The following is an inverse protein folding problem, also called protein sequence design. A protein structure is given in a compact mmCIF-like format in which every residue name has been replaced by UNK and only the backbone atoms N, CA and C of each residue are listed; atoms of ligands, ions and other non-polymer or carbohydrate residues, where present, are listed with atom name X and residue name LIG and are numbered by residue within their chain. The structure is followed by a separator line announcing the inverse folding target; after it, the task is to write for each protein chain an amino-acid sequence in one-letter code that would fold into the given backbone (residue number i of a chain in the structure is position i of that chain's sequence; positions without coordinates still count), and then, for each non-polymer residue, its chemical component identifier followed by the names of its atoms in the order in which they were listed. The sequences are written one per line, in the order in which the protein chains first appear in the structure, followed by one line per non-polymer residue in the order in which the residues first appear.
data_IF_799679938185
#
_entry.id   IF_799679938185
#
_cell.length_a   1.000
_cell.length_b   1.000
_cell.length_c   1.000
_cell.angle_alpha   90.00
_cell.angle_beta   90.00
_cell.angle_gamma   90.00
#
_symmetry.space_group_name_H-M   'P 1'
#
loop_
_entity.id
_entity.type
_entity.pdbx_description
1 polymer ?
#
# COMPACT_ATOMS: atom_id res chain seq x y z
N UNK A 1 7.79 -18.13 -1.81
CA UNK A 1 7.74 -17.41 -0.46
C UNK A 1 6.05 -16.56 -0.73
N UNK A 2 5.48 -16.00 0.91
CA UNK A 2 4.28 -15.88 0.91
C UNK A 2 4.59 -14.27 0.50
N UNK A 3 3.42 -14.30 -0.15
CA UNK A 3 4.07 -13.03 -0.50
C UNK A 3 3.80 -11.46 0.43
N UNK A 4 4.25 -10.96 0.79
CA UNK A 4 4.57 -9.91 1.57
C UNK A 4 3.11 -9.38 1.80
N UNK A 5 2.28 -9.24 0.99
CA UNK A 5 0.94 -8.71 0.29
C UNK A 5 -0.27 -9.60 1.41
N UNK A 6 0.21 -10.45 1.83
CA UNK A 6 -1.01 -11.66 2.63
C UNK A 6 -0.77 -10.97 3.72
N UNK A 7 0.01 -10.26 4.70
CA UNK A 7 0.27 -9.55 5.77
C UNK A 7 -0.53 -7.72 5.49
N UNK A 8 -0.75 -7.48 4.26
CA UNK A 8 -1.41 -5.83 4.21
C UNK A 8 -2.91 -5.88 4.62
N UNK A 9 -2.80 -4.96 6.10
CA UNK A 9 -4.44 -4.25 5.99
C UNK A 9 -5.05 -3.47 5.50
N UNK A 10 -6.13 -3.30 4.54
CA UNK A 10 -6.82 -2.30 4.18
C UNK A 10 -7.93 -1.67 4.56
N UNK A 11 -7.46 -0.59 5.05
CA UNK A 11 -8.09 0.43 5.73
C UNK A 11 -9.51 1.36 4.37
N UNK A 12 -10.37 1.35 4.52
CA UNK A 12 -11.30 2.55 4.03
C UNK A 12 -10.78 3.63 4.35
N UNK A 13 -10.64 5.12 3.89
CA UNK A 13 -10.25 6.16 4.07
C UNK A 13 -11.74 7.00 4.03
N UNK A 14 -11.86 7.87 5.31
CA UNK A 14 -13.44 8.73 5.66
C UNK A 14 -13.59 9.46 4.31
N UNK A 15 -12.07 10.30 3.55
CA UNK A 15 -12.46 11.11 2.37
C UNK A 15 -12.43 10.27 1.09
N UNK A 16 -12.67 9.17 1.33
CA UNK A 16 -12.13 8.46 -0.12
C UNK A 16 -10.93 7.89 -0.24
N UNK A 17 -10.30 6.75 -0.98
CA UNK A 17 -9.19 5.90 -0.82
C UNK A 17 -9.33 4.82 -0.18
N UNK A 18 -7.78 4.45 0.27
CA UNK A 18 -7.52 3.08 0.86
C UNK A 18 -6.31 3.54 1.20
N UNK A 19 -5.96 3.22 2.52
CA UNK A 19 -4.96 2.98 3.79
C UNK A 19 -4.52 1.34 3.54
N UNK A 20 -3.26 1.23 3.18
CA UNK A 20 -2.39 -0.25 3.05
C UNK A 20 -1.61 -0.06 4.21
N UNK A 21 -1.73 -1.08 5.37
CA UNK A 21 -1.17 -0.85 6.27
C UNK A 21 -0.26 -2.34 6.44
N UNK A 22 1.14 -1.98 6.23
CA UNK A 22 2.17 -3.23 6.08
C UNK A 22 3.22 -3.34 6.98
N UNK A 23 4.00 -4.33 7.81
CA UNK A 23 4.52 -5.07 8.63
C UNK A 23 6.30 -4.06 8.50
N UNK A 24 7.24 -3.77 8.51
CA UNK A 24 8.03 -3.10 7.91
C UNK A 24 9.18 -4.17 8.30
N UNK A 25 9.26 -4.75 8.86
CA UNK A 25 10.18 -6.44 8.29
C UNK A 25 9.44 -6.97 7.48
N UNK A 26 8.37 -6.86 6.77
CA UNK A 26 7.83 -7.65 5.64
C UNK A 26 8.19 -7.20 4.31
N UNK A 27 8.79 -5.85 4.18
CA UNK A 27 9.63 -5.41 3.05
C UNK A 27 10.08 -4.45 3.58
N UNK A 28 11.37 -4.26 2.86
CA UNK A 28 12.50 -2.92 2.73
C UNK A 28 11.18 -1.70 2.28
N UNK A 29 11.71 -0.77 2.74
CA UNK A 29 11.12 0.74 1.95
C UNK A 29 11.55 1.14 0.38
N UNK A 30 12.60 0.31 -0.11
CA UNK A 30 13.02 0.59 -1.09
C UNK A 30 12.25 -0.30 -2.12
N UNK A 31 11.81 -1.44 -1.43
CA UNK A 31 11.41 -2.80 -2.18
C UNK A 31 9.72 -2.54 -2.33
N UNK A 32 8.96 -1.73 -1.50
CA UNK A 32 7.95 -1.01 -1.36
C UNK A 32 7.74 0.08 -2.34
N UNK A 33 8.49 0.65 -2.27
CA UNK A 33 8.69 2.40 -3.22
C UNK A 33 8.44 1.56 -4.50
N UNK A 34 9.32 0.38 -4.65
CA UNK A 34 9.46 0.45 -6.21
C UNK A 34 8.26 -0.53 -6.69
N UNK A 35 7.97 -1.16 -5.69
CA UNK A 35 6.49 -2.12 -6.47
C UNK A 35 5.16 -0.94 -6.10
N UNK A 36 5.26 -0.17 -5.36
CA UNK A 36 4.16 0.84 -5.74
C UNK A 36 4.47 2.30 -7.08
N UNK A 37 5.72 2.45 -7.75
CA UNK A 37 5.94 3.16 -8.44
C UNK A 37 5.75 1.81 -9.70
N UNK A 38 5.90 0.68 -9.48
CA UNK A 38 5.55 0.22 -11.14
C UNK A 38 4.32 -0.38 -10.98
N UNK A 39 3.10 -0.04 -9.88
CA UNK A 39 2.02 -0.15 -9.68
C UNK A 39 1.04 1.19 -10.26
N UNK A 40 1.88 2.32 -9.65
CA UNK A 40 1.13 3.36 -9.44
C UNK A 40 1.59 4.60 -10.37
N UNK A 41 2.46 4.60 -11.58
CA UNK A 41 3.40 5.30 -12.45
C UNK A 41 2.94 7.09 -12.30
N UNK A 42 1.65 7.08 -11.84
CA UNK A 42 1.02 8.49 -12.05
C UNK A 42 1.64 9.56 -10.53
N UNK A 43 2.16 10.87 -10.90
CA UNK A 43 2.01 10.94 -9.97
C UNK A 43 1.00 11.31 -8.81
N UNK A 44 1.13 11.64 -7.42
CA UNK A 44 -0.18 11.85 -6.00
C UNK A 44 -1.18 10.46 -6.09
N UNK A 45 -0.65 9.15 -6.95
CA UNK A 45 -1.42 8.21 -6.71
C UNK A 45 -1.57 7.36 -5.27
N UNK A 46 -0.04 7.75 -4.58
CA UNK A 46 0.02 7.19 -3.57
C UNK A 46 1.11 8.19 -1.94
N UNK A 47 0.88 7.71 -1.02
CA UNK A 47 1.81 8.37 -0.38
C UNK A 47 2.06 7.29 0.86
N UNK A 48 3.47 7.24 1.33
CA UNK A 48 3.77 6.07 2.06
C UNK A 48 4.74 6.72 3.41
N UNK A 49 3.92 6.65 4.47
CA UNK A 49 4.41 6.74 5.84
C UNK A 49 4.94 5.80 6.89
N UNK A 50 6.09 5.76 7.75
CA UNK A 50 6.83 4.63 8.23
C UNK A 50 6.09 4.67 9.28
N UNK A 51 5.63 4.37 10.24
CA UNK A 51 4.85 4.93 11.56
C UNK A 51 5.40 3.45 12.31
N UNK A 52 6.40 4.03 13.30
CA UNK A 52 6.95 2.52 14.21
C UNK A 52 7.30 1.48 13.28
N UNK A 53 6.95 0.42 13.26
CA UNK A 53 7.31 -0.82 12.81
C UNK A 53 6.23 -1.06 11.56
N UNK A 54 5.57 -0.15 11.03
CA UNK A 54 4.40 -0.64 10.28
C UNK A 54 4.81 0.41 8.90
N UNK A 55 4.60 0.39 7.78
CA UNK A 55 4.51 1.71 6.47
C UNK A 55 3.04 1.12 6.49
N UNK A 56 2.43 2.92 6.20
CA UNK A 56 1.21 3.29 5.93
C UNK A 56 1.25 4.11 4.51
N UNK A 57 0.77 2.74 3.56
CA UNK A 57 0.46 3.55 2.12
C UNK A 57 -1.05 4.22 1.76
N UNK A 58 -1.22 5.27 1.96
CA UNK A 58 -2.24 6.26 1.38
C UNK A 58 -2.53 6.12 0.02
N UNK A 59 -3.86 5.78 -0.48
CA UNK A 59 -3.79 5.49 -1.66
C UNK A 59 -5.47 6.24 -1.84
N UNK A 60 -5.26 7.63 -2.34
CA UNK A 60 -6.74 8.65 -2.53
C UNK A 60 -7.29 8.15 -3.19
N UNK A 61 -6.81 7.93 -4.67
CA UNK A 61 -8.00 7.95 -5.45
C UNK A 61 -7.91 6.69 -5.89
N UNK A 62 -8.08 5.71 -5.19
CA UNK A 62 -7.96 4.02 -5.29
C UNK A 62 -9.21 3.87 -4.88
N UNK A 63 -9.81 2.50 -4.87
CA UNK A 63 -11.04 2.00 -4.21
C UNK A 63 -10.17 0.22 -3.64
N UNK A 64 -11.02 -0.21 -2.50
CA UNK A 64 -10.43 -1.45 -2.12
C UNK A 64 -10.97 -2.28 -3.13
N UNK A 65 -12.33 -2.67 -3.99
CA UNK A 65 -12.49 -3.16 -5.24
C UNK A 65 -11.24 -3.08 -5.87
N UNK A 66 -11.31 -1.96 -6.43
CA UNK A 66 -9.72 -1.89 -7.15
C UNK A 66 -8.58 -2.31 -6.91
N UNK A 67 -7.90 -2.38 -5.65
CA UNK A 67 -6.97 -2.87 -5.12
C UNK A 67 -6.87 -4.66 -4.97
N UNK A 68 -7.82 -4.78 -4.20
CA UNK A 68 -8.33 -6.51 -4.46
C UNK A 68 -8.09 -7.16 -5.49
N UNK A 69 -8.49 -6.32 -7.21
CA UNK A 69 -8.46 -7.39 -8.25
C UNK A 69 -6.95 -7.36 -8.57
N UNK A 70 -6.35 -6.45 -7.91
CA UNK A 70 -4.74 -6.62 -8.61
C UNK A 70 -3.86 -8.03 -7.96
N UNK A 71 -4.82 -9.28 -8.20
CA UNK A 71 -4.37 -9.94 -6.74
C UNK A 71 -2.95 -9.60 -6.05
N UNK A 72 -3.36 -9.02 -4.62
CA UNK A 72 -2.02 -8.84 -3.91
C UNK A 72 -2.45 -9.49 -3.01
#
# INVERSE_FOLDING_TARGET
MPSVMGQAEYHDRAEGGVIVSLPSWAVSGRDLRTTLDSLFPAPKEYSVQLKRDRYSVILPNHSKAQLQRYHF
#
